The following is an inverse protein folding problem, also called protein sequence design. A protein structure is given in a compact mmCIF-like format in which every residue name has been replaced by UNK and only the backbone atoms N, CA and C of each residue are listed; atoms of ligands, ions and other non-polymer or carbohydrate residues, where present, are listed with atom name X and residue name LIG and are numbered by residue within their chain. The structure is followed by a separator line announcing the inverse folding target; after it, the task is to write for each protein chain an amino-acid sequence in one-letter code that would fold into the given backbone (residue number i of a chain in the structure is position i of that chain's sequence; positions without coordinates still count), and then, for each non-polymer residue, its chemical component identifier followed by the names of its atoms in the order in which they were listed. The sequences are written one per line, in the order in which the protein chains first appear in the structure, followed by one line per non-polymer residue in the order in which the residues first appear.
data_IF_107989968008
#
_entry.id   IF_107989968008
#
_cell.length_a   1.000
_cell.length_b   1.000
_cell.length_c   1.000
_cell.angle_alpha   90.00
_cell.angle_beta   90.00
_cell.angle_gamma   90.00
#
_symmetry.space_group_name_H-M   'P 1'
#
loop_
_entity.id
_entity.type
_entity.pdbx_description
1 polymer ?
#
# COMPACT_ATOMS: atom_id res chain seq x y z
N UNK A 1 -11.90 3.03 7.72
CA UNK A 1 -10.40 3.32 8.45
C UNK A 1 -9.79 2.77 7.44
N UNK A 2 -9.26 1.96 7.19
CA UNK A 2 -7.85 1.30 6.40
C UNK A 2 -8.00 2.40 4.54
N UNK A 3 -9.17 2.47 4.02
CA UNK A 3 -9.67 3.27 2.67
C UNK A 3 -9.06 4.73 3.24
N UNK A 4 -9.30 5.44 4.64
CA UNK A 4 -8.80 6.63 4.63
C UNK A 4 -7.73 6.51 4.95
N UNK A 5 -6.83 5.58 5.45
CA UNK A 5 -5.54 4.94 6.08
C UNK A 5 -4.41 5.04 4.90
N UNK A 6 -5.24 4.58 3.48
CA UNK A 6 -4.31 4.72 2.05
C UNK A 6 -4.58 6.15 1.61
N UNK A 7 -5.75 6.73 1.70
CA UNK A 7 -5.77 8.32 1.23
C UNK A 7 -4.46 8.85 2.12
N UNK A 8 -4.78 8.40 3.33
CA UNK A 8 -3.23 9.93 4.20
C UNK A 8 -2.28 9.30 4.01
N UNK A 9 -1.85 7.42 3.01
CA UNK A 9 -0.51 7.35 2.40
C UNK A 9 -0.68 8.31 0.88
N UNK A 10 -1.07 8.03 0.42
CA UNK A 10 -0.98 8.43 -0.97
C UNK A 10 -0.98 9.85 -1.85
N UNK A 11 -1.87 10.79 -0.55
CA UNK A 11 -1.93 12.52 -0.84
C UNK A 11 -1.07 13.12 0.58
N UNK A 12 -1.40 12.69 1.59
CA UNK A 12 -0.86 13.08 3.00
C UNK A 12 0.60 13.15 3.15
N UNK A 13 1.14 11.67 3.08
CA UNK A 13 2.60 11.76 3.62
C UNK A 13 3.44 11.56 2.11
N UNK A 14 2.82 11.23 1.00
CA UNK A 14 3.70 10.92 -0.11
C UNK A 14 3.88 12.54 -0.50
N UNK A 15 5.74 12.59 -0.66
CA UNK A 15 5.49 14.01 -1.92
C UNK A 15 5.49 13.51 -2.97
N UNK A 16 5.47 14.73 -4.08
CA UNK A 16 5.47 15.02 -5.12
C UNK A 16 6.88 14.02 -5.83
N UNK A 17 7.90 14.25 -4.94
CA UNK A 17 9.55 13.49 -5.17
C UNK A 17 9.18 11.81 -5.05
N UNK A 18 8.60 11.76 -3.63
CA UNK A 18 8.46 9.89 -3.64
C UNK A 18 7.54 9.43 -4.86
N UNK A 19 6.77 10.24 -5.45
CA UNK A 19 5.42 9.72 -6.40
C UNK A 19 6.21 9.76 -7.82
N UNK A 20 7.36 10.27 -8.05
CA UNK A 20 8.31 10.32 -9.52
C UNK A 20 9.07 9.05 -8.92
N UNK A 21 9.74 9.34 -8.37
CA UNK A 21 11.38 8.57 -8.24
C UNK A 21 10.86 7.12 -7.59
N UNK A 22 9.57 6.78 -7.61
CA UNK A 22 9.19 5.17 -6.87
C UNK A 22 8.93 4.98 -8.40
N UNK A 23 8.84 5.46 -9.34
CA UNK A 23 8.90 4.50 -10.38
C UNK A 23 10.18 4.38 -11.00
N UNK A 24 10.76 3.34 -11.45
CA UNK A 24 12.32 2.85 -12.14
C UNK A 24 12.47 3.76 -13.36
N UNK A 25 13.28 4.33 -13.47
CA UNK A 25 14.46 4.91 -13.78
C UNK A 25 13.62 6.43 -13.96
N UNK A 26 13.41 7.32 -13.04
CA UNK A 26 12.71 8.17 -12.69
C UNK A 26 13.57 8.71 -11.57
N UNK A 27 14.68 8.04 -10.79
CA UNK A 27 14.84 8.56 -9.75
C UNK A 27 16.54 9.54 -10.02
N UNK A 28 16.31 10.46 -8.87
CA UNK A 28 17.49 11.18 -9.01
C UNK A 28 18.36 11.23 -7.88
N UNK A 29 17.63 11.03 -6.75
CA UNK A 29 18.46 11.21 -5.22
C UNK A 29 18.93 9.65 -4.56
N UNK A 30 17.85 8.82 -4.46
CA UNK A 30 17.78 7.92 -4.03
C UNK A 30 17.60 6.45 -5.11
N UNK A 31 18.28 5.20 -4.77
CA UNK A 31 17.66 4.49 -5.96
C UNK A 31 16.01 4.12 -6.22
N UNK A 32 15.41 3.98 -7.15
CA UNK A 32 13.49 3.77 -7.20
C UNK A 32 13.06 2.75 -5.89
N UNK A 33 13.87 1.78 -5.57
CA UNK A 33 13.38 0.70 -4.75
C UNK A 33 13.80 1.06 -3.30
N UNK A 34 14.22 1.80 -2.90
CA UNK A 34 14.08 2.83 -1.51
C UNK A 34 12.85 3.17 -1.47
N UNK A 35 12.61 3.92 -2.35
CA UNK A 35 11.49 4.67 -2.95
C UNK A 35 10.12 4.05 -2.80
N UNK A 36 10.30 3.08 -3.71
CA UNK A 36 9.04 1.94 -3.58
C UNK A 36 9.14 0.98 -2.39
N UNK A 37 9.95 1.20 -1.68
CA UNK A 37 9.86 0.25 -0.14
C UNK A 37 9.50 0.84 0.65
N UNK A 38 10.16 2.30 0.97
CA UNK A 38 9.24 2.91 1.64
C UNK A 38 7.89 3.61 1.62
N UNK A 39 7.25 4.11 0.23
CA UNK A 39 5.97 4.02 0.06
C UNK A 39 4.79 3.05 0.32
N UNK A 40 5.31 1.63 -0.04
CA UNK A 40 4.54 0.58 -0.01
C UNK A 40 4.78 0.28 1.70
N UNK A 41 5.55 0.45 2.61
CA UNK A 41 6.07 -0.06 4.07
C UNK A 41 5.02 1.06 5.01
N UNK A 42 4.47 2.81 4.54
CA UNK A 42 4.01 3.48 5.05
C UNK A 42 2.55 2.51 4.74
N UNK A 43 2.57 2.36 3.65
CA UNK A 43 0.60 1.60 3.44
C UNK A 43 0.79 0.14 4.19
N UNK A 44 2.10 -0.63 3.94
CA UNK A 44 2.10 -1.67 5.05
C UNK A 44 1.91 -1.28 6.61
N UNK A 45 2.37 -0.48 6.84
CA UNK A 45 2.30 -0.01 8.68
C UNK A 45 0.97 0.54 9.22
N UNK A 46 0.29 1.07 7.96
CA UNK A 46 -1.00 2.35 8.17
C UNK A 46 -2.32 0.65 8.24
N UNK A 47 -1.57 -0.45 7.66
CA UNK A 47 -2.58 -1.20 7.61
C UNK A 47 -2.45 -2.16 8.87
N UNK A 48 -1.68 -2.52 9.27
CA UNK A 48 -0.83 -3.24 10.50
C UNK A 48 -1.30 -2.58 11.73
N UNK A 49 -1.18 -1.00 11.85
CA UNK A 49 -1.74 -0.11 12.85
C UNK A 49 -3.30 -0.34 12.88
N UNK A 50 -4.28 -0.15 12.02
CA UNK A 50 -5.64 0.15 11.92
C UNK A 50 -6.15 -0.98 12.34
N UNK A 51 -5.72 -2.49 11.78
CA UNK A 51 -6.05 -3.47 12.17
C UNK A 51 -5.90 -4.44 13.12
N UNK A 52 -4.62 -4.02 13.65
CA UNK A 52 -3.86 -4.57 15.26
C UNK A 52 -3.41 -5.94 14.49
N UNK A 53 -3.46 -6.15 13.31
CA UNK A 53 -2.68 -7.47 12.97
C UNK A 53 -1.50 -7.28 11.90
N UNK A 54 -0.51 -7.20 12.33
CA UNK A 54 0.86 -7.46 11.92
C UNK A 54 0.95 -7.93 10.24
N UNK A 55 0.69 -9.43 10.49
CA UNK A 55 1.12 -9.94 9.34
C UNK A 55 0.45 -9.61 7.82
N UNK A 56 -1.09 -8.86 8.64
CA UNK A 56 -1.88 -8.16 7.07
C UNK A 56 -0.92 -6.72 6.63
N UNK A 57 -0.16 -6.33 8.04
CA UNK A 57 0.67 -4.99 7.22
C UNK A 57 1.76 -5.53 6.25
N UNK A 58 2.59 -6.22 6.34
CA UNK A 58 3.46 -7.52 5.85
C UNK A 58 3.05 -7.85 3.87
N UNK A 59 1.72 -7.99 4.48
CA UNK A 59 1.07 -8.42 2.91
C UNK A 59 0.84 -7.50 2.26
N UNK A 60 0.24 -6.42 2.47
CA UNK A 60 -0.15 -4.84 2.04
C UNK A 60 0.97 -3.86 1.88
N UNK A 61 1.95 -4.54 2.27
CA UNK A 61 3.56 -3.64 2.16
C UNK A 61 3.95 -4.58 0.51
N UNK A 62 3.82 -5.84 0.38
CA UNK A 62 3.96 -6.68 -0.64
C UNK A 62 3.50 -6.28 -1.98
N UNK A 63 2.09 -6.37 -1.58
CA UNK A 63 0.30 -5.86 -2.35
C UNK A 63 0.88 -4.66 -3.33
N UNK A 64 0.62 -3.50 -2.23
CA UNK A 64 1.43 -2.68 -2.40
C UNK A 64 2.66 -1.64 -3.45
N UNK A 65 3.14 -2.61 -3.36
CA UNK A 65 4.77 -2.57 -4.44
C UNK A 65 4.07 -3.14 -5.22
N UNK A 66 3.72 -4.09 -5.62
CA UNK A 66 3.19 -4.73 -6.91
C UNK A 66 1.88 -3.77 -7.45
N UNK A 67 1.54 -3.55 -6.90
CA UNK A 67 0.09 -2.26 -7.74
C UNK A 67 0.91 -1.26 -8.19
N UNK A 68 1.76 -0.64 -7.18
CA UNK A 68 2.57 0.56 -7.75
C UNK A 68 3.04 0.04 -8.59
N UNK A 69 4.39 -0.92 -8.85
CA UNK A 69 5.21 -1.15 -9.70
C UNK A 69 4.52 -0.91 -11.19
N UNK A 70 3.27 -2.35 -10.73
CA UNK A 70 2.38 -2.10 -12.45
C UNK A 70 1.92 -0.55 -13.02
N UNK A 71 1.38 0.49 -11.94
CA UNK A 71 1.43 1.72 -12.25
C UNK A 71 2.16 2.19 -13.21
N UNK A 72 4.13 2.49 -12.29
CA UNK A 72 4.68 2.85 -13.07
C UNK A 72 5.09 2.06 -13.99
N UNK A 73 4.98 0.65 -14.68
CA UNK A 73 4.96 0.76 -15.82
C UNK A 73 3.67 0.03 -16.89
N UNK A 74 2.86 1.13 -16.73
CA UNK A 74 1.69 1.52 -17.17
C UNK A 74 0.78 1.17 -17.47
N UNK A 75 0.88 -0.31 -16.91
CA UNK A 75 -0.46 -1.29 -17.06
C UNK A 75 -1.71 -1.20 -17.10
N UNK A 76 -1.68 -0.11 -15.91
CA UNK A 76 -3.05 0.31 -15.95
C UNK A 76 -3.42 2.28 -15.62
N UNK A 77 -3.99 3.01 -15.33
CA UNK A 77 -4.07 4.36 -15.27
C UNK A 77 -4.66 4.81 -13.53
N UNK A 78 -4.49 5.57 -13.34
CA UNK A 78 -4.92 6.51 -11.73
C UNK A 78 -6.15 5.27 -11.31
N UNK A 79 -6.93 5.44 -11.76
CA UNK A 79 -8.44 5.06 -11.52
C UNK A 79 -8.29 3.53 -10.91
N UNK A 80 -7.89 2.93 -12.20
CA UNK A 80 -7.60 1.27 -11.74
C UNK A 80 -6.51 0.66 -10.84
N UNK A 81 -5.13 2.35 -10.42
CA UNK A 81 -4.67 2.03 -9.48
C UNK A 81 -5.37 2.40 -7.77
N UNK A 82 -5.72 2.85 -8.13
CA UNK A 82 -7.12 3.35 -6.56
C UNK A 82 -7.85 1.96 -6.17
N UNK A 83 -8.40 1.82 -7.59
CA UNK A 83 -9.49 0.67 -7.25
C UNK A 83 -8.90 -0.57 -7.12
N UNK A 84 -7.30 -1.02 -7.38
CA UNK A 84 -6.80 -2.34 -7.06
C UNK A 84 -6.63 -2.33 -5.50
N UNK A 85 -6.05 -0.61 -5.01
CA UNK A 85 -5.59 -0.54 -3.89
C UNK A 85 -7.13 -0.80 -2.82
N UNK A 86 -8.23 -0.44 -3.17
CA UNK A 86 -9.62 -0.79 -2.35
C UNK A 86 -10.00 -1.80 -2.22
N UNK A 87 -9.90 -2.55 -3.25
CA UNK A 87 -10.08 -3.75 -3.50
C UNK A 87 -9.36 -5.07 -2.52
N UNK A 88 -7.80 -4.28 -2.77
CA UNK A 88 -7.03 -4.79 -1.61
C UNK A 88 -7.66 -4.86 0.03
N UNK A 89 -7.75 -3.44 0.38
CA UNK A 89 -8.62 -2.93 1.57
C UNK A 89 -9.69 -4.30 2.57
N UNK A 90 -10.49 -4.31 1.01
CA UNK A 90 -11.78 -4.95 1.45
C UNK A 90 -11.19 -6.61 1.64
N UNK A 91 -10.26 -7.10 0.76
CA UNK A 91 -9.94 -8.17 0.92
C UNK A 91 -8.85 -8.15 2.42
N UNK A 92 -8.34 -6.94 3.20
CA UNK A 92 -7.94 -7.29 4.48
C UNK A 92 -8.87 -7.44 5.32
N UNK A 93 -10.34 -6.42 5.27
CA UNK A 93 -11.08 -6.74 6.21
C UNK A 93 -11.64 -8.01 6.33
N UNK A 94 -12.13 -8.19 5.37
CA UNK A 94 -12.18 -9.85 5.26
C UNK A 94 -11.71 -11.07 5.88
N UNK A 95 -10.59 -11.15 5.30
CA UNK A 95 -9.37 -11.52 6.84
C UNK A 95 -9.55 -11.45 7.62
N UNK A 96 -9.04 -10.21 8.27
CA UNK A 96 -8.73 -9.83 9.55
C UNK A 96 -10.55 -10.52 10.37
N UNK A 97 -11.53 -10.08 9.55
CA UNK A 97 -12.43 -10.83 10.55
C UNK A 97 -12.69 -12.68 10.83
N UNK A 98 -12.38 -12.92 9.51
CA UNK A 98 -12.03 -14.46 9.69
C UNK A 98 -11.02 -14.80 10.99
N UNK A 99 -9.79 -13.80 11.09
CA UNK A 99 -9.15 -14.39 12.38
C UNK A 99 -9.60 -14.37 13.24
N UNK A 100 -10.15 -13.21 13.58
CA UNK A 100 -10.58 -12.49 15.18
C UNK A 100 -12.05 -13.86 15.30
N UNK A 101 -12.63 -14.61 14.54
CA UNK A 101 -13.50 -15.71 14.77
C UNK A 101 -12.90 -17.11 15.05
N UNK A 102 -11.53 -16.97 14.74
CA UNK A 102 -10.53 -18.06 15.48
C UNK A 102 -9.47 -18.09 16.94
N UNK A 103 -9.42 -16.83 17.30
CA UNK A 103 -9.62 -17.16 18.24
C UNK A 103 -10.36 -17.13 19.38
N UNK A 104 -10.93 -18.12 20.07
CA UNK A 104 -11.59 -18.14 21.26
C UNK A 104 -11.34 -17.39 22.46
N UNK A 105 -12.00 -16.24 22.90
CA UNK A 105 -11.62 -15.56 23.98
C UNK A 105 -11.22 -16.36 25.24
#
# INVERSE_FOLDING_TARGET
MLVMGHWLGDFGLQSDRMAQEKCPGCGHTLSWGWWMAAHGGIHGFLVAWISGVAWLGILEWGVHMLIDIGKCRRLYRMVGDQSLHMSCKLLWVLLAGVTGSITPG
#
